data_IF_405093515205
#
_entry.id   IF_405093515205
#
_cell.length_a   1.000
_cell.length_b   1.000
_cell.length_c   1.000
_cell.angle_alpha   90.00
_cell.angle_beta   90.00
_cell.angle_gamma   90.00
#
_symmetry.space_group_name_H-M   'P 1'
#
loop_
_entity.id
_entity.type
_entity.pdbx_description
1 polymer ?
#
# COMPACT_ATOMS: atom_id res chain seq x y z
N UNK A 1 -23.64 -45.03 -60.85
CA UNK A 1 -23.72 -43.87 -60.80
C UNK A 1 -24.25 -43.42 -59.71
N UNK A 2 -23.79 -43.06 -58.32
CA UNK A 2 -24.37 -42.93 -56.81
C UNK A 2 -23.62 -42.13 -56.83
N UNK A 3 -24.31 -40.71 -56.56
CA UNK A 3 -23.66 -39.39 -56.16
C UNK A 3 -24.14 -38.96 -54.93
N UNK A 4 -23.33 -39.53 -53.95
CA UNK A 4 -23.86 -38.82 -52.27
C UNK A 4 -23.34 -37.78 -51.83
N UNK A 5 -24.82 -36.71 -51.12
CA UNK A 5 -25.01 -35.24 -51.15
C UNK A 5 -24.21 -35.47 -50.15
N UNK A 6 -23.10 -34.22 -50.02
CA UNK A 6 -22.50 -34.37 -48.29
C UNK A 6 -23.37 -33.21 -47.79
N UNK A 7 -23.29 -33.09 -46.80
CA UNK A 7 -24.89 -32.86 -45.81
C UNK A 7 -23.91 -31.25 -45.78
N UNK A 8 -24.25 -29.96 -45.96
CA UNK A 8 -24.00 -28.79 -45.61
C UNK A 8 -24.03 -27.89 -44.09
N UNK A 9 -22.77 -28.50 -43.30
CA UNK A 9 -22.85 -28.39 -41.92
C UNK A 9 -21.80 -27.67 -41.43
N UNK A 10 -21.76 -26.08 -42.57
CA UNK A 10 -20.36 -25.73 -42.66
C UNK A 10 -20.56 -24.43 -41.78
N UNK A 11 -21.93 -24.34 -41.22
CA UNK A 11 -22.07 -22.39 -41.24
C UNK A 11 -21.98 -22.25 -39.73
N UNK A 12 -21.97 -23.12 -39.17
CA UNK A 12 -22.07 -22.77 -37.24
C UNK A 12 -20.74 -23.19 -36.72
N UNK A 13 -20.72 -24.33 -37.66
CA UNK A 13 -18.66 -24.44 -36.86
C UNK A 13 -17.41 -23.50 -37.27
N UNK A 14 -17.72 -22.78 -38.24
CA UNK A 14 -17.06 -21.55 -38.69
C UNK A 14 -17.14 -20.33 -37.32
N UNK A 15 -17.82 -20.05 -36.70
CA UNK A 15 -18.19 -19.14 -35.85
C UNK A 15 -17.55 -19.27 -34.40
N UNK A 16 -17.76 -20.94 -34.58
CA UNK A 16 -17.57 -21.33 -33.03
C UNK A 16 -15.80 -21.38 -33.30
N UNK A 17 -15.12 -21.61 -34.58
CA UNK A 17 -13.77 -22.18 -34.37
C UNK A 17 -13.24 -20.77 -34.21
N UNK A 18 -13.73 -19.50 -35.01
CA UNK A 18 -13.42 -17.97 -35.01
C UNK A 18 -13.12 -17.47 -33.31
N UNK A 19 -14.32 -17.50 -32.51
CA UNK A 19 -14.78 -17.37 -31.33
C UNK A 19 -13.82 -17.94 -30.31
N UNK A 20 -13.38 -19.50 -30.72
CA UNK A 20 -12.13 -19.85 -30.02
C UNK A 20 -10.89 -19.78 -30.36
N UNK A 21 -10.50 -19.36 -31.88
CA UNK A 21 -9.67 -18.78 -32.00
C UNK A 21 -8.72 -17.15 -31.39
N UNK A 22 -10.29 -16.10 -31.19
CA UNK A 22 -10.24 -14.91 -30.59
C UNK A 22 -10.30 -15.10 -28.80
N UNK A 23 -10.30 -16.31 -28.22
CA UNK A 23 -10.09 -16.28 -27.02
C UNK A 23 -8.68 -16.89 -26.48
N UNK A 24 -8.20 -17.30 -27.35
CA UNK A 24 -6.75 -18.45 -27.16
C UNK A 24 -5.78 -17.33 -27.59
N UNK A 25 -6.13 -15.80 -27.92
CA UNK A 25 -5.19 -14.60 -28.30
C UNK A 25 -5.09 -14.25 -26.62
N UNK A 26 -5.98 -14.27 -26.00
CA UNK A 26 -6.51 -13.34 -24.73
C UNK A 26 -5.45 -13.80 -23.37
N UNK A 27 -5.09 -14.70 -24.08
CA UNK A 27 -4.16 -16.20 -22.67
C UNK A 27 -2.88 -15.64 -22.86
N UNK A 28 -2.19 -14.99 -23.71
CA UNK A 28 -0.94 -14.22 -23.43
C UNK A 28 -0.75 -13.04 -23.28
N UNK A 29 -1.62 -11.75 -23.02
CA UNK A 29 -1.07 -10.71 -22.89
C UNK A 29 -0.38 -10.38 -21.52
N UNK A 30 1.12 -10.46 -21.10
CA UNK A 30 1.34 -10.19 -20.28
C UNK A 30 1.64 -8.72 -20.47
N UNK A 31 0.93 -7.70 -20.85
CA UNK A 31 0.73 -5.65 -21.20
C UNK A 31 1.12 -5.06 -20.17
N UNK A 32 1.32 -4.94 -18.55
CA UNK A 32 1.53 -4.43 -18.27
C UNK A 32 2.65 -5.02 -16.99
N UNK A 33 3.73 -4.39 -17.40
CA UNK A 33 4.67 -3.82 -16.13
C UNK A 33 4.12 -2.60 -15.81
N UNK A 34 4.31 -2.35 -14.86
CA UNK A 34 4.07 -0.81 -14.18
C UNK A 34 5.31 -0.38 -13.95
N UNK A 35 6.26 -0.42 -14.56
CA UNK A 35 7.21 0.90 -14.78
C UNK A 35 7.63 2.24 -14.62
N UNK A 36 8.18 2.75 -13.68
CA UNK A 36 8.04 4.27 -13.83
C UNK A 36 9.05 4.84 -15.05
N UNK A 37 7.64 4.74 -16.34
CA UNK A 37 9.04 5.13 -17.47
C UNK A 37 8.87 7.17 -17.38
N UNK A 38 9.61 7.76 -17.60
CA UNK A 38 9.81 8.71 -17.67
C UNK A 38 10.21 9.37 -19.19
N UNK A 39 9.55 10.22 -20.04
CA UNK A 39 9.59 10.32 -21.67
C UNK A 39 10.46 11.97 -21.46
N UNK A 40 11.36 12.04 -21.25
CA UNK A 40 12.07 12.72 -21.46
C UNK A 40 13.12 13.31 -23.45
N UNK A 41 12.91 14.30 -23.47
CA UNK A 41 12.92 15.01 -24.71
C UNK A 41 14.77 15.01 -25.18
N UNK A 42 15.60 14.71 -24.18
CA UNK A 42 16.60 14.91 -24.01
C UNK A 42 17.56 13.99 -22.51
N UNK A 43 17.19 13.26 -22.42
CA UNK A 43 18.29 12.52 -21.16
C UNK A 43 19.61 11.05 -21.18
N UNK A 44 20.22 11.32 -21.05
CA UNK A 44 21.32 10.36 -20.67
C UNK A 44 21.99 10.09 -19.88
N UNK A 45 21.80 8.75 -20.03
CA UNK A 45 22.02 7.52 -19.21
C UNK A 45 24.03 7.23 -19.46
N UNK A 46 24.76 7.32 -17.93
CA UNK A 46 25.94 6.76 -18.54
C UNK A 46 26.17 5.88 -16.89
N UNK A 47 26.82 5.11 -17.34
CA UNK A 47 26.96 3.76 -16.46
C UNK A 47 28.55 3.31 -16.27
N UNK A 48 29.01 3.12 -15.33
CA UNK A 48 30.25 2.55 -14.85
C UNK A 48 30.07 1.54 -13.86
N UNK A 49 30.65 0.39 -13.82
CA UNK A 49 31.14 -0.78 -12.77
C UNK A 49 30.04 -0.57 -11.62
N UNK A 50 30.16 0.90 -10.71
CA UNK A 50 30.17 0.90 -9.39
C UNK A 50 29.02 2.34 -9.37
N UNK A 51 29.03 2.90 -10.41
CA UNK A 51 28.13 4.31 -10.60
C UNK A 51 26.90 3.84 -11.54
N UNK A 52 25.37 4.56 -11.94
CA UNK A 52 24.73 4.53 -12.70
C UNK A 52 24.73 6.44 -12.40
N UNK A 53 24.67 6.81 -13.73
CA UNK A 53 24.31 8.12 -13.36
C UNK A 53 22.65 8.86 -14.25
N UNK A 54 21.68 8.92 -14.07
CA UNK A 54 20.79 9.50 -14.81
C UNK A 54 20.03 10.84 -15.22
N UNK A 55 20.86 11.60 -15.68
CA UNK A 55 19.81 12.77 -16.08
C UNK A 55 19.35 13.31 -17.28
N UNK A 56 17.96 13.80 -16.50
CA UNK A 56 17.34 14.30 -18.06
C UNK A 56 16.83 16.05 -17.53
N UNK A 57 16.52 16.32 -18.95
CA UNK A 57 16.11 17.69 -18.90
C UNK A 57 14.76 17.96 -18.76
N UNK A 58 14.17 18.97 -17.50
CA UNK A 58 13.45 19.29 -16.84
C UNK A 58 12.86 19.02 -15.23
N UNK A 59 14.26 18.01 -15.09
CA UNK A 59 14.19 18.32 -13.94
C UNK A 59 15.62 18.99 -13.03
N UNK A 60 15.43 19.76 -11.91
CA UNK A 60 15.93 20.52 -11.32
C UNK A 60 17.43 19.48 -10.96
N UNK A 61 18.48 20.07 -11.18
CA UNK A 61 19.81 19.69 -11.06
C UNK A 61 19.76 18.83 -9.71
N UNK A 62 19.39 17.68 -9.21
CA UNK A 62 19.53 17.00 -7.87
C UNK A 62 21.12 16.61 -7.95
N UNK A 63 21.88 17.34 -7.28
CA UNK A 63 23.40 17.06 -7.45
C UNK A 63 23.36 16.10 -6.00
N UNK A 64 23.75 14.84 -5.89
CA UNK A 64 23.92 13.61 -4.84
C UNK A 64 25.53 13.88 -5.33
N UNK A 65 25.66 14.45 -3.45
CA UNK A 65 26.87 14.18 -3.06
C UNK A 65 27.24 13.45 -2.42
N UNK A 66 28.38 12.56 -2.40
CA UNK A 66 28.17 11.31 -1.45
C UNK A 66 29.99 11.54 -0.68
N UNK A 67 30.16 11.91 0.40
CA UNK A 67 31.41 11.59 0.89
C UNK A 67 31.19 10.31 2.37
N UNK A 68 32.23 9.45 1.64
CA UNK A 68 32.56 8.13 2.56
C UNK A 68 31.14 7.52 2.78
N UNK A 69 30.71 7.95 3.87
CA UNK A 69 29.12 7.34 4.39
C UNK A 69 27.73 7.72 4.63
N UNK A 70 27.72 9.37 4.01
CA UNK A 70 26.80 10.03 4.11
C UNK A 70 26.61 10.71 2.47
N UNK A 71 24.86 10.30 2.42
CA UNK A 71 24.11 10.62 1.22
C UNK A 71 23.81 11.97 1.39
N UNK A 72 24.06 12.69 0.56
CA UNK A 72 23.16 14.21 0.41
C UNK A 72 22.14 14.21 -0.40
N UNK A 73 20.97 14.12 -0.53
CA UNK A 73 20.67 14.54 -1.59
C UNK A 73 19.68 15.89 -1.45
N UNK A 74 19.85 16.46 -1.94
CA UNK A 74 19.09 17.70 -2.07
C UNK A 74 18.19 17.89 -3.21
N UNK A 75 17.06 17.76 -3.00
CA UNK A 75 15.87 17.80 -4.32
C UNK A 75 14.69 17.21 -3.55
N UNK A 76 13.43 17.64 -3.50
CA UNK A 76 12.03 16.54 -3.25
C UNK A 76 12.01 16.50 -2.09
N UNK A 77 10.75 16.40 -1.21
CA UNK A 77 10.89 15.94 0.10
C UNK A 77 10.18 14.11 -0.40
N UNK A 78 11.31 13.38 -0.01
CA UNK A 78 11.19 11.89 0.28
C UNK A 78 10.84 11.61 1.60
N UNK A 79 9.40 11.45 1.35
CA UNK A 79 9.33 10.23 2.72
C UNK A 79 10.17 9.60 2.76
N UNK A 80 11.00 9.45 4.26
CA UNK A 80 11.95 8.28 4.30
C UNK A 80 11.01 7.28 4.33
N UNK A 81 12.18 5.83 3.57
CA UNK A 81 11.48 4.51 4.25
C UNK A 81 10.94 4.04 5.10
N UNK A 82 11.22 5.04 6.53
CA UNK A 82 10.80 4.77 8.24
C UNK A 82 10.12 6.03 8.16
N UNK A 83 8.97 6.86 7.84
CA UNK A 83 8.14 7.84 7.88
C UNK A 83 7.02 6.73 8.55
N UNK A 84 7.31 6.52 9.82
CA UNK A 84 6.15 6.06 11.23
C UNK A 84 5.11 7.51 10.09
N UNK A 85 4.19 6.65 9.20
CA UNK A 85 3.19 7.42 8.93
C UNK A 85 1.79 7.64 9.91
N UNK A 86 2.13 8.01 11.32
CA UNK A 86 1.69 8.66 12.48
C UNK A 86 1.30 9.75 12.02
N UNK A 87 0.38 10.49 12.03
CA UNK A 87 0.10 11.72 12.07
C UNK A 87 0.05 12.15 13.52
N UNK A 88 0.69 12.85 13.90
CA UNK A 88 1.84 13.06 14.95
C UNK A 88 1.07 14.11 15.22
N UNK A 89 -0.41 14.71 15.64
CA UNK A 89 -0.97 15.79 16.11
C UNK A 89 -1.18 16.09 17.46
N UNK A 90 0.55 16.78 17.84
CA UNK A 90 0.40 16.97 19.54
C UNK A 90 -0.09 17.13 20.15
N UNK A 91 -0.12 16.31 21.49
CA UNK A 91 -1.05 16.60 23.12
C UNK A 91 -2.18 16.92 23.39
N UNK A 92 -2.90 15.93 24.29
CA UNK A 92 -3.71 16.10 25.17
C UNK A 92 -4.48 14.68 25.54
N UNK A 93 -4.20 13.67 25.08
CA UNK A 93 -4.42 12.48 25.90
C UNK A 93 -3.56 12.57 26.39
N UNK A 94 -2.91 12.20 27.88
CA UNK A 94 -1.85 11.57 28.43
C UNK A 94 -1.85 10.25 28.42
N UNK A 95 -1.78 9.77 27.08
CA UNK A 95 -1.37 8.28 27.11
C UNK A 95 -0.44 8.03 25.55
N UNK A 96 0.14 7.59 26.10
CA UNK A 96 1.79 6.93 24.74
C UNK A 96 1.22 6.08 24.14
N UNK A 97 0.62 6.14 22.84
CA UNK A 97 0.59 5.09 22.02
C UNK A 97 1.46 4.83 20.66
N UNK A 98 1.89 2.84 21.07
CA UNK A 98 3.14 2.61 19.76
C UNK A 98 2.07 1.06 19.22
N UNK A 99 2.52 1.27 18.12
CA UNK A 99 1.38 0.08 17.06
C UNK A 99 2.43 -0.47 16.08
N UNK A 100 2.77 -1.92 16.74
CA UNK A 100 3.69 -2.59 15.97
C UNK A 100 3.42 -4.09 15.31
N UNK A 101 3.73 -4.66 14.60
CA UNK A 101 4.43 -4.28 13.31
C UNK A 101 3.90 -3.51 12.70
N UNK A 102 4.06 -2.93 11.64
CA UNK A 102 3.57 -1.97 10.74
C UNK A 102 4.96 -1.73 9.40
N UNK A 103 4.99 -2.28 8.21
CA UNK A 103 3.87 -3.54 7.64
C UNK A 103 3.45 -4.55 8.50
N UNK A 104 1.77 -4.94 8.82
CA UNK A 104 2.12 -6.28 9.32
C UNK A 104 1.24 -7.46 8.20
N UNK A 105 1.74 -8.53 8.89
CA UNK A 105 0.86 -9.88 7.84
C UNK A 105 -0.34 -10.70 8.31
N UNK A 106 -0.08 -10.62 10.10
CA UNK A 106 -1.19 -11.45 10.66
C UNK A 106 -1.81 -10.19 11.96
N UNK A 107 -1.19 -10.19 12.62
CA UNK A 107 -1.69 -9.05 13.87
C UNK A 107 -0.58 -8.12 14.20
N UNK A 108 -1.44 -6.96 14.61
CA UNK A 108 -0.77 -6.12 15.34
C UNK A 108 -0.89 -5.95 16.60
N UNK A 109 0.13 -5.20 17.41
CA UNK A 109 0.13 -5.23 18.70
C UNK A 109 -0.26 -3.62 19.30
N UNK A 110 -1.30 -2.97 19.69
CA UNK A 110 -1.52 -2.02 20.10
C UNK A 110 -0.90 -1.54 21.69
N UNK A 111 0.46 -0.97 22.24
CA UNK A 111 0.19 -0.94 23.26
C UNK A 111 0.44 0.33 23.55
N UNK A 112 -0.74 0.56 25.05
CA UNK A 112 -1.10 2.10 25.74
C UNK A 112 -0.62 2.22 26.91
N UNK A 113 0.01 3.50 27.22
CA UNK A 113 0.42 3.71 28.56
C UNK A 113 -0.09 4.94 28.95
N UNK A 114 -1.28 4.89 29.94
CA UNK A 114 -1.85 5.96 30.84
C UNK A 114 -1.78 6.09 31.97
N UNK A 115 -1.39 7.53 32.18
CA UNK A 115 -1.33 7.84 33.64
C UNK A 115 -2.28 7.91 34.44
N UNK A 116 -3.74 8.17 34.02
CA UNK A 116 -4.88 8.14 34.09
C UNK A 116 -6.01 7.45 33.84
N UNK A 117 -6.85 6.33 34.65
CA UNK A 117 -7.84 5.65 33.96
C UNK A 117 -8.83 6.64 32.23
N UNK A 118 -8.44 5.93 31.36
CA UNK A 118 -8.68 6.20 30.53
C UNK A 118 -10.02 5.00 29.27
N UNK A 119 -10.87 5.52 29.13
CA UNK A 119 -11.65 4.51 28.15
C UNK A 119 -11.20 5.21 26.72
N UNK A 120 -10.93 4.15 26.14
CA UNK A 120 -10.06 4.12 24.57
C UNK A 120 -11.07 3.27 23.88
N UNK A 121 -11.29 3.83 22.30
CA UNK A 121 -12.25 3.20 21.61
C UNK A 121 -11.77 2.79 20.24
N UNK A 122 -11.50 2.28 20.06
CA UNK A 122 -10.59 1.92 18.46
C UNK A 122 -11.50 1.65 17.04
N UNK A 123 -11.33 2.07 16.24
CA UNK A 123 -12.12 1.44 15.11
C UNK A 123 -11.05 1.40 14.00
N UNK A 124 -11.05 0.32 12.80
CA UNK A 124 -10.05 0.22 11.93
C UNK A 124 -11.08 0.70 10.41
N UNK A 125 -10.64 1.47 9.82
CA UNK A 125 -11.17 1.95 8.22
C UNK A 125 -10.39 1.51 7.50
N UNK A 126 -10.71 1.14 5.84
CA UNK A 126 -9.98 0.99 5.18
C UNK A 126 -9.53 2.92 4.50
N UNK A 127 -9.09 3.31 3.65
CA UNK A 127 -8.48 4.57 3.03
C UNK A 127 -9.70 5.06 2.38
N UNK A 128 -10.82 4.44 2.13
CA UNK A 128 -12.09 5.27 1.62
C UNK A 128 -13.28 5.19 2.61
N UNK A 129 -12.51 5.62 3.72
CA UNK A 129 -13.50 5.65 4.73
C UNK A 129 -15.27 4.28 5.62
N UNK A 130 -14.46 3.39 4.87
CA UNK A 130 -15.34 2.05 5.41
C UNK A 130 -14.55 1.26 6.54
N UNK A 131 -15.67 1.13 7.58
CA UNK A 131 -15.32 0.39 9.25
C UNK A 131 -15.14 -1.04 8.76
N UNK A 132 -14.19 -1.71 8.96
CA UNK A 132 -13.43 -3.11 8.62
C UNK A 132 -13.88 -4.10 9.68
N UNK A 133 -13.83 -3.56 10.70
CA UNK A 133 -13.80 -4.17 11.99
C UNK A 133 -14.99 -3.59 12.99
N UNK A 134 -15.55 -4.48 14.05
CA UNK A 134 -16.40 -4.05 15.32
C UNK A 134 -15.88 -2.75 15.81
N UNK A 135 -16.27 -2.18 16.30
CA UNK A 135 -15.72 -1.22 17.41
C UNK A 135 -15.28 -1.41 18.27
N UNK A 136 -14.22 -1.74 18.91
CA UNK A 136 -13.33 -2.05 20.26
C UNK A 136 -13.21 -0.85 20.91
N UNK A 137 -13.45 -1.12 22.37
CA UNK A 137 -13.39 -0.15 23.58
C UNK A 137 -12.51 -1.26 25.08
N UNK A 138 -11.63 -0.45 25.33
CA UNK A 138 -10.54 -0.86 26.91
C UNK A 138 -10.16 0.43 27.69
N UNK A 139 -10.44 -0.10 28.98
CA UNK A 139 -10.38 0.99 29.91
C UNK A 139 -8.98 0.63 30.19
N UNK A 140 -7.97 1.73 29.58
CA UNK A 140 -6.83 1.60 30.38
C UNK A 140 -6.22 2.30 31.56
N UNK A 141 -5.27 1.60 32.33
CA UNK A 141 -4.54 2.32 33.54
C UNK A 141 -3.04 1.77 33.42
N UNK A 142 -2.21 2.27 33.67
CA UNK A 142 -0.75 2.15 33.38
C UNK A 142 -0.37 1.58 31.75
N UNK A 143 0.61 0.27 32.24
CA UNK A 143 0.18 -0.54 30.63
C UNK A 143 -0.77 -1.11 30.30
N UNK A 144 -0.89 -1.68 28.84
CA UNK A 144 -2.10 -1.92 28.37
C UNK A 144 -1.60 -2.44 26.56
N UNK A 145 -1.62 -3.74 26.59
CA UNK A 145 -1.35 -4.31 24.94
C UNK A 145 -2.31 -5.23 24.34
N UNK A 146 -2.77 -4.43 23.23
CA UNK A 146 -4.45 -5.16 22.66
C UNK A 146 -3.81 -6.13 21.02
N UNK A 147 -4.17 -6.86 21.19
CA UNK A 147 -3.97 -7.83 19.93
C UNK A 147 -5.10 -7.31 18.99
N UNK A 148 -4.86 -7.13 17.74
CA UNK A 148 -5.84 -6.63 16.88
C UNK A 148 -5.22 -7.72 15.66
N UNK A 149 -6.56 -8.71 15.46
CA UNK A 149 -6.25 -9.36 14.27
C UNK A 149 -6.63 -9.13 12.91
N UNK A 150 -5.77 -8.71 11.45
CA UNK A 150 -5.65 -8.47 10.76
C UNK A 150 -5.48 -9.62 9.41
N UNK A 151 -5.71 -10.74 9.89
CA UNK A 151 -5.62 -12.35 9.07
C UNK A 151 -6.64 -12.07 8.00
N UNK A 152 -8.18 -11.69 8.68
CA UNK A 152 -9.22 -11.29 7.68
C UNK A 152 -9.38 -10.37 6.95
N UNK A 153 -8.46 -9.53 6.72
CA UNK A 153 -8.15 -8.48 5.99
C UNK A 153 -7.53 -8.63 5.18
N UNK A 154 -7.82 -8.30 3.44
CA UNK A 154 -6.80 -7.98 2.28
C UNK A 154 -5.55 -7.11 2.65
N UNK A 155 -4.86 -7.41 1.30
CA UNK A 155 -3.53 -6.35 1.84
C UNK A 155 -3.94 -5.40 1.00
N UNK A 156 -3.38 -4.07 1.81
CA UNK A 156 -3.73 -3.21 1.50
C UNK A 156 -3.43 -2.24 2.93
N UNK A 157 -3.94 -0.57 2.99
CA UNK A 157 -3.49 0.49 3.77
C UNK A 157 -4.93 0.81 4.53
N UNK A 158 -4.78 0.78 5.86
CA UNK A 158 -5.89 0.85 6.61
C UNK A 158 -5.72 2.12 7.75
N UNK A 159 -6.57 2.40 8.42
CA UNK A 159 -6.68 3.51 9.59
C UNK A 159 -7.18 3.15 10.45
N UNK A 160 -6.08 2.73 11.59
CA UNK A 160 -6.80 2.98 13.10
C UNK A 160 -7.03 4.29 13.88
N UNK A 161 -8.12 4.37 14.32
CA UNK A 161 -8.96 5.48 14.96
C UNK A 161 -9.09 5.14 16.46
N UNK A 162 -8.14 5.84 17.25
CA UNK A 162 -8.21 5.89 18.94
C UNK A 162 -8.59 7.31 19.47
N UNK A 163 -9.74 6.95 20.22
CA UNK A 163 -10.82 8.41 21.18
C UNK A 163 -11.23 7.85 22.32
N UNK A 164 -10.81 8.78 23.03
CA UNK A 164 -11.59 8.86 24.60
C UNK A 164 -12.47 9.41 24.68
N UNK A 165 -13.88 9.10 25.52
CA UNK A 165 -15.11 9.91 25.56
C UNK A 165 -14.67 11.05 26.88
N UNK A 166 -14.43 12.32 26.56
CA UNK A 166 -14.01 13.63 27.01
C UNK A 166 -13.34 14.01 27.00
N UNK A 167 -12.21 13.41 26.09
CA UNK A 167 -10.96 14.03 25.59
C UNK A 167 -11.39 14.57 23.97
N UNK A 168 -11.01 15.77 23.58
CA UNK A 168 -11.49 15.83 22.24
C UNK A 168 -10.93 15.59 21.26
N UNK A 169 -9.89 15.09 21.02
CA UNK A 169 -9.24 14.38 19.91
C UNK A 169 -8.63 12.84 20.34
N UNK A 170 -8.58 12.75 18.42
CA UNK A 170 -8.38 11.36 18.03
C UNK A 170 -7.07 10.92 17.56
N UNK A 171 -6.72 9.53 18.36
CA UNK A 171 -5.09 9.89 17.25
C UNK A 171 -5.30 9.07 15.82
N UNK A 172 -4.82 9.22 15.36
CA UNK A 172 -4.78 8.10 13.87
C UNK A 172 -3.67 7.43 13.45
N UNK A 173 -3.64 6.02 12.86
CA UNK A 173 -2.32 5.45 12.31
C UNK A 173 -2.25 5.17 11.41
N UNK A 174 -1.84 5.04 10.13
CA UNK A 174 -1.82 4.53 9.12
C UNK A 174 -1.34 3.10 9.24
N UNK A 175 -1.90 1.67 8.57
CA UNK A 175 -1.35 0.57 8.89
C UNK A 175 -1.31 0.40 7.47
N UNK A 176 -0.04 -0.81 7.07
CA UNK A 176 0.26 -1.30 5.57
C UNK A 176 -0.08 -2.82 5.72
N UNK A 177 -1.11 -3.44 5.71
CA UNK A 177 -1.54 -5.04 5.91
C UNK A 177 -0.78 -5.63 4.42
N UNK A 178 0.48 -6.44 4.48
CA UNK A 178 1.07 -7.05 3.40
C UNK A 178 0.62 -8.30 3.11
N UNK A 179 0.52 -9.18 2.16
CA UNK A 179 -0.52 -10.50 2.32
C UNK A 179 0.24 -11.81 3.44
#
# INVERSE_FOLDING_TARGET
>A
MHISKIPKQTGIFFPVLLIGFLIAFTLNLNAQSIERQLISSTGHLSQTEHLTVSATAGETVIQTATIEEIILTQGFQQPNENDFVGIWEINDIQIEISIAPNPVTSCIYLTMIADAPMDIKCSVFRMDGTMVMPLKRWEVLGESIQKIDFTPLPAGSYLISLSSPGHKKVQTYKIIKQW
#
